data_IF_675004654839
#
_entry.id   IF_675004654839
#
_cell.length_a   1.000
_cell.length_b   1.000
_cell.length_c   1.000
_cell.angle_alpha   90.00
_cell.angle_beta   90.00
_cell.angle_gamma   90.00
#
_symmetry.space_group_name_H-M   'P 1'
#
loop_
_entity.id
_entity.type
_entity.pdbx_description
1 polymer ?
#
# COMPACT_ATOMS: atom_id res chain seq x y z
N UNK A 1 -49.52 42.97 35.80
CA UNK A 1 -48.84 43.03 34.27
C UNK A 1 -47.38 42.24 34.65
N UNK A 2 -47.34 40.70 34.33
CA UNK A 2 -46.73 40.79 32.90
C UNK A 2 -45.57 41.39 32.41
N UNK A 3 -44.80 40.58 32.47
CA UNK A 3 -44.75 39.23 31.65
C UNK A 3 -43.50 37.87 31.65
N UNK A 4 -43.62 36.68 31.64
CA UNK A 4 -43.18 35.79 31.47
C UNK A 4 -42.31 35.56 29.94
N UNK A 5 -41.10 35.51 30.14
CA UNK A 5 -39.95 35.27 28.54
C UNK A 5 -39.28 33.59 28.90
N UNK A 6 -39.75 32.89 27.82
CA UNK A 6 -39.42 31.86 27.69
C UNK A 6 -37.70 31.83 27.16
N UNK A 7 -37.17 30.65 28.19
CA UNK A 7 -35.81 29.91 27.57
C UNK A 7 -36.40 29.32 25.81
N UNK A 8 -35.63 29.88 25.35
CA UNK A 8 -35.42 29.32 23.51
C UNK A 8 -34.53 28.46 23.75
N UNK A 9 -34.51 26.89 23.71
CA UNK A 9 -34.14 26.23 23.36
C UNK A 9 -33.17 26.08 21.93
N UNK A 10 -32.09 26.48 21.65
CA UNK A 10 -31.53 26.58 20.43
C UNK A 10 -31.20 25.08 20.23
N UNK A 11 -31.67 24.25 19.32
CA UNK A 11 -31.58 23.29 18.84
C UNK A 11 -30.66 23.70 17.74
N UNK A 12 -29.68 22.46 17.67
CA UNK A 12 -28.38 22.38 16.73
C UNK A 12 -28.82 21.51 15.36
N UNK A 13 -28.63 22.30 14.60
CA UNK A 13 -28.49 22.14 13.01
C UNK A 13 -28.16 20.77 12.68
N UNK A 14 -29.47 19.29 12.38
CA UNK A 14 -28.53 18.43 12.20
C UNK A 14 -27.76 18.26 11.11
N UNK A 15 -26.64 18.11 11.38
CA UNK A 15 -25.91 17.90 9.91
C UNK A 15 -25.88 16.56 9.28
N UNK A 16 -26.82 16.58 7.65
CA UNK A 16 -27.10 15.29 6.82
C UNK A 16 -25.21 15.48 6.79
N UNK A 17 -25.15 13.68 6.52
CA UNK A 17 -23.38 13.43 5.89
C UNK A 17 -23.57 14.28 4.39
N UNK A 18 -23.04 14.90 4.05
CA UNK A 18 -22.64 14.92 2.84
C UNK A 18 -22.07 14.08 1.59
N UNK A 19 -22.93 13.87 0.79
CA UNK A 19 -22.80 12.60 -0.52
C UNK A 19 -21.48 12.58 -1.08
N UNK A 20 -20.90 11.59 -1.09
CA UNK A 20 -19.37 11.09 -1.84
C UNK A 20 -19.52 11.62 -3.08
N UNK A 21 -18.33 12.31 -3.65
CA UNK A 21 -18.19 12.91 -4.49
C UNK A 21 -17.37 11.99 -4.86
N UNK A 22 -17.75 11.36 -6.18
CA UNK A 22 -16.26 10.34 -7.03
C UNK A 22 -15.86 11.06 -7.66
N UNK A 23 -14.62 11.16 -6.92
CA UNK A 23 -13.21 11.37 -7.93
C UNK A 23 -12.93 10.71 -8.38
N UNK A 24 -12.90 11.37 -10.20
CA UNK A 24 -12.15 10.25 -11.37
C UNK A 24 -10.80 10.59 -11.46
N UNK A 25 -10.11 10.03 -12.07
CA UNK A 25 -8.80 10.21 -12.38
C UNK A 25 -8.49 10.04 -14.05
N UNK A 26 -7.69 11.44 -14.28
CA UNK A 26 -7.50 11.01 -15.95
C UNK A 26 -5.88 11.18 -16.21
N UNK A 27 -5.87 10.16 -17.42
CA UNK A 27 -4.50 9.57 -17.41
C UNK A 27 -4.07 10.39 -18.84
N UNK A 28 -3.32 11.31 -19.36
CA UNK A 28 -2.72 11.74 -19.90
C UNK A 28 -2.62 10.58 -21.08
N UNK A 29 -2.73 10.54 -22.45
CA UNK A 29 -1.94 9.57 -23.44
C UNK A 29 -0.52 9.70 -23.77
N UNK A 30 0.67 8.73 -23.75
CA UNK A 30 1.77 8.54 -24.41
C UNK A 30 1.63 8.09 -25.88
N UNK A 31 2.02 8.70 -26.82
CA UNK A 31 2.28 8.66 -28.41
C UNK A 31 3.78 8.06 -28.64
N UNK A 32 3.34 6.90 -29.22
CA UNK A 32 4.94 6.10 -29.48
C UNK A 32 4.99 6.17 -30.80
N UNK A 33 6.32 6.33 -31.03
CA UNK A 33 6.80 6.63 -32.72
C UNK A 33 7.91 5.50 -32.56
N UNK A 34 7.22 4.57 -33.71
CA UNK A 34 8.57 3.77 -34.51
C UNK A 34 7.42 2.83 -35.56
N UNK A 35 7.30 3.37 -36.83
CA UNK A 35 6.85 2.27 -37.49
C UNK A 35 8.20 2.49 -39.28
N UNK A 36 9.06 1.69 -38.81
CA UNK A 36 10.15 1.65 -40.28
C UNK A 36 9.34 1.00 -41.48
N UNK A 37 9.63 0.79 -42.77
CA UNK A 37 8.99 0.24 -43.21
C UNK A 37 9.98 0.56 -44.86
N UNK A 38 11.20 0.05 -45.21
CA UNK A 38 11.68 -0.08 -46.58
C UNK A 38 11.20 0.33 -48.08
N UNK A 39 11.53 1.01 -48.53
CA UNK A 39 10.89 1.32 -49.93
C UNK A 39 10.86 0.52 -51.27
N UNK A 40 10.43 1.12 -52.39
CA UNK A 40 10.89 0.85 -54.15
C UNK A 40 9.69 1.70 -54.56
N UNK A 41 10.52 2.03 -55.70
CA UNK A 41 9.93 2.86 -56.52
C UNK A 41 8.72 3.30 -57.52
N UNK A 42 8.28 4.69 -57.28
CA UNK A 42 7.97 5.08 -58.77
C UNK A 42 6.30 4.70 -59.69
N UNK A 43 5.15 5.55 -59.23
CA UNK A 43 4.50 6.37 -60.21
C UNK A 43 2.79 6.74 -59.70
N UNK A 44 3.02 8.19 -59.58
CA UNK A 44 2.10 8.55 -60.23
C UNK A 44 0.69 8.78 -58.50
N UNK A 45 1.08 10.14 -57.89
CA UNK A 45 0.03 10.63 -57.27
C UNK A 45 -1.60 10.61 -57.54
N UNK A 46 -2.41 9.94 -57.55
CA UNK A 46 -3.56 9.74 -57.10
C UNK A 46 -3.99 9.91 -56.02
N UNK A 47 -4.96 10.90 -55.13
CA UNK A 47 -5.28 11.24 -54.08
C UNK A 47 -5.99 10.49 -53.48
N UNK A 48 -6.10 9.65 -52.78
CA UNK A 48 -6.98 8.73 -52.01
C UNK A 48 -7.31 9.23 -50.84
N UNK A 49 -8.26 10.20 -51.16
CA UNK A 49 -9.05 10.75 -49.69
C UNK A 49 -9.51 9.25 -48.72
N UNK A 50 -8.45 9.23 -47.63
CA UNK A 50 -8.87 8.43 -46.38
C UNK A 50 -10.04 9.33 -45.58
N UNK A 51 -11.05 8.97 -45.85
CA UNK A 51 -11.86 9.25 -44.89
C UNK A 51 -11.37 9.15 -43.27
N UNK A 52 -10.48 9.70 -42.56
CA UNK A 52 -10.20 9.80 -41.43
C UNK A 52 -11.72 9.74 -40.21
N UNK A 53 -12.26 9.05 -40.17
CA UNK A 53 -13.46 8.78 -38.91
C UNK A 53 -12.17 9.60 -37.72
N UNK A 54 -12.89 10.34 -37.13
CA UNK A 54 -12.12 10.45 -35.92
C UNK A 54 -13.08 9.81 -34.80
N UNK A 55 -12.81 8.59 -34.82
CA UNK A 55 -12.67 7.61 -33.73
C UNK A 55 -12.68 8.08 -32.53
N UNK A 56 -14.16 9.02 -31.73
CA UNK A 56 -13.91 9.91 -31.27
C UNK A 56 -13.58 8.96 -29.43
N UNK A 57 -12.46 8.52 -29.82
CA UNK A 57 -12.23 7.53 -28.23
C UNK A 57 -12.63 8.27 -27.19
N UNK A 58 -13.70 8.24 -26.88
CA UNK A 58 -14.39 8.83 -25.32
C UNK A 58 -13.34 8.16 -24.49
N UNK A 59 -12.51 8.99 -23.74
CA UNK A 59 -11.47 8.84 -22.53
C UNK A 59 -12.57 8.33 -21.26
N UNK A 60 -12.33 6.51 -21.00
CA UNK A 60 -13.13 5.85 -20.46
C UNK A 60 -12.38 6.63 -18.70
N UNK A 61 -13.32 7.01 -18.37
CA UNK A 61 -13.11 6.99 -16.56
C UNK A 61 -13.01 6.16 -15.74
N UNK A 62 -12.19 5.14 -15.60
CA UNK A 62 -11.95 4.44 -14.50
C UNK A 62 -12.46 5.06 -13.67
N UNK A 63 -13.73 4.43 -12.70
CA UNK A 63 -14.50 4.32 -11.46
C UNK A 63 -13.22 4.40 -10.50
N UNK A 64 -12.67 4.49 -9.15
CA UNK A 64 -11.68 4.16 -8.13
C UNK A 64 -12.00 2.98 -7.73
N UNK A 65 -13.34 2.73 -7.70
CA UNK A 65 -13.61 0.96 -7.13
C UNK A 65 -13.26 -0.18 -8.06
N UNK A 66 -13.17 -0.10 -9.58
CA UNK A 66 -12.03 -0.51 -10.66
C UNK A 66 -10.46 -0.83 -10.26
N UNK A 67 -10.00 0.33 -9.86
CA UNK A 67 -8.50 0.00 -9.08
C UNK A 67 -8.35 -1.32 -8.40
N UNK A 68 -9.19 -1.72 -7.56
CA UNK A 68 -8.96 -2.71 -7.09
C UNK A 68 -9.64 -3.91 -7.42
N UNK A 69 -8.90 -5.13 -7.23
CA UNK A 69 -9.68 -6.67 -7.83
C UNK A 69 -10.47 -7.13 -6.91
N UNK A 70 -11.97 -7.45 -7.60
CA UNK A 70 -13.04 -7.78 -6.17
C UNK A 70 -12.89 -9.35 -6.49
N UNK A 71 -11.93 -10.08 -7.15
CA UNK A 71 -11.72 -11.79 -6.64
C UNK A 71 -10.58 -11.81 -5.73
N UNK A 72 -9.87 -12.78 -5.23
CA UNK A 72 -8.98 -12.65 -4.24
C UNK A 72 -7.33 -13.21 -5.74
N UNK A 73 -6.21 -13.17 -4.60
CA UNK A 73 -4.98 -13.62 -5.67
C UNK A 73 -5.07 -15.30 -6.70
N UNK A 74 -4.35 -15.29 -7.69
CA UNK A 74 -4.99 -17.11 -7.72
C UNK A 74 -3.66 -17.26 -7.79
N UNK A 75 -3.15 -18.94 -7.12
CA UNK A 75 -2.38 -19.66 -6.81
C UNK A 75 -2.07 -20.73 -8.01
N UNK A 76 -1.27 -20.47 -9.00
CA UNK A 76 -0.66 -21.50 -10.34
C UNK A 76 0.42 -22.33 -9.26
N UNK A 77 0.84 -23.54 -10.43
CA UNK A 77 1.96 -24.51 -9.87
C UNK A 77 1.59 -25.71 -9.04
N UNK A 78 0.01 -25.62 -8.26
CA UNK A 78 -0.97 -26.43 -7.02
C UNK A 78 -0.41 -28.01 -7.68
N UNK A 79 0.26 -28.62 -7.07
CA UNK A 79 -0.06 -30.27 -7.56
C UNK A 79 -1.23 -31.14 -6.57
N UNK A 80 -2.10 -32.00 -6.96
CA UNK A 80 -2.67 -32.34 -6.26
C UNK A 80 -2.49 -33.68 -4.76
N UNK A 81 -1.28 -34.11 -5.24
CA UNK A 81 -0.37 -34.73 -4.32
C UNK A 81 1.26 -34.57 -4.06
N UNK A 82 1.79 -34.58 -3.42
CA UNK A 82 3.40 -34.22 -2.88
C UNK A 82 4.03 -35.21 -1.85
N UNK A 83 5.17 -35.63 -2.42
CA UNK A 83 6.14 -36.22 -1.16
C UNK A 83 6.90 -35.65 -0.52
N UNK A 84 7.60 -36.75 0.43
CA UNK A 84 8.33 -35.66 1.23
C UNK A 84 9.57 -35.87 0.53
N UNK A 85 10.35 -34.65 0.33
CA UNK A 85 11.27 -34.47 -0.72
C UNK A 85 11.20 -33.88 -2.39
N UNK A 86 9.81 -33.83 -2.82
CA UNK A 86 9.17 -32.73 -3.94
C UNK A 86 9.42 -31.30 -3.49
N UNK A 87 9.79 -30.97 -4.37
CA UNK A 87 9.67 -28.98 -4.81
C UNK A 87 8.23 -28.93 -4.65
N UNK A 88 8.09 -27.92 -3.63
CA UNK A 88 6.97 -27.00 -4.04
C UNK A 88 7.63 -25.69 -4.82
N UNK A 89 6.61 -25.60 -6.13
CA UNK A 89 6.64 -23.93 -6.65
C UNK A 89 5.47 -24.02 -7.21
N UNK A 90 5.23 -22.44 -6.31
CA UNK A 90 3.84 -22.25 -6.60
C UNK A 90 4.03 -20.70 -6.46
N UNK A 91 3.37 -19.98 -7.76
CA UNK A 91 3.22 -18.67 -8.03
C UNK A 91 1.85 -17.99 -7.53
N UNK A 92 1.98 -16.81 -7.30
CA UNK A 92 0.50 -16.04 -6.54
C UNK A 92 0.79 -14.91 -7.45
N UNK A 93 -0.45 -14.65 -8.07
CA UNK A 93 -0.87 -13.30 -9.14
C UNK A 93 -2.26 -12.54 -8.62
N UNK A 94 -1.59 -11.60 -8.39
CA UNK A 94 -3.07 -10.78 -8.00
C UNK A 94 -3.06 -9.40 -8.64
N UNK A 95 -3.78 -8.77 -9.30
CA UNK A 95 -4.00 -7.50 -9.71
C UNK A 95 -5.20 -7.98 -10.95
N UNK A 96 -5.05 -6.90 -12.35
CA UNK A 96 -4.17 -5.48 -12.21
C UNK A 96 -5.01 -4.09 -11.12
N UNK A 97 -3.95 -3.75 -10.18
CA UNK A 97 -4.38 -3.02 -8.91
C UNK A 97 -2.97 -1.57 -9.12
N UNK A 98 -3.66 -0.13 -8.73
CA UNK A 98 -2.84 0.70 -8.01
C UNK A 98 -2.91 1.30 -6.60
N UNK A 99 -2.13 1.16 -5.84
CA UNK A 99 -0.60 0.61 -6.21
C UNK A 99 -0.82 -0.83 -6.09
N UNK A 100 0.23 -1.52 -6.50
CA UNK A 100 0.82 -3.01 -6.63
C UNK A 100 0.29 -3.25 -4.83
N UNK A 101 -0.39 -4.70 -4.79
CA UNK A 101 -0.28 -5.42 -3.37
C UNK A 101 1.37 -5.87 -3.23
N UNK A 102 1.16 -5.68 -1.91
CA UNK A 102 2.04 -6.65 -0.97
C UNK A 102 1.72 -8.12 -0.77
N UNK A 103 2.09 -9.38 -1.60
CA UNK A 103 2.13 -10.55 -1.49
C UNK A 103 2.60 -11.23 -0.20
N UNK A 104 1.89 -12.10 0.87
CA UNK A 104 2.44 -12.29 1.47
C UNK A 104 2.18 -14.16 2.08
N UNK A 105 2.86 -14.65 1.98
CA UNK A 105 2.65 -16.73 2.06
C UNK A 105 2.02 -16.85 3.08
N UNK A 106 1.85 -17.82 3.68
CA UNK A 106 1.85 -18.64 4.60
C UNK A 106 1.24 -20.12 5.13
N UNK A 107 2.01 -20.70 5.27
CA UNK A 107 2.66 -22.20 5.46
C UNK A 107 1.83 -22.96 6.99
N UNK A 108 0.70 -23.92 6.82
CA UNK A 108 0.20 -24.19 7.71
C UNK A 108 -0.08 -22.92 8.82
N UNK A 109 -0.76 -21.70 8.33
CA UNK A 109 -0.97 -20.80 9.27
C UNK A 109 -0.24 -20.31 9.64
N UNK A 110 1.48 -20.37 9.50
CA UNK A 110 2.73 -19.85 10.29
C UNK A 110 3.06 -18.64 8.75
N UNK A 111 3.89 -17.15 9.08
CA UNK A 111 4.88 -17.47 7.73
C UNK A 111 5.83 -17.79 7.29
N UNK A 112 5.71 -17.32 5.83
CA UNK A 112 6.38 -18.46 4.90
C UNK A 112 7.75 -17.84 5.45
N UNK A 113 8.61 -18.85 6.12
CA UNK A 113 10.40 -18.37 5.66
C UNK A 113 10.51 -17.53 4.50
N UNK A 114 11.61 -16.22 4.52
CA UNK A 114 11.81 -15.30 3.66
C UNK A 114 12.71 -16.20 2.73
N UNK A 115 13.19 -17.18 2.91
CA UNK A 115 14.25 -17.95 1.96
C UNK A 115 13.54 -19.01 1.27
N UNK A 116 12.15 -19.25 1.16
CA UNK A 116 11.07 -19.77 0.45
C UNK A 116 10.38 -19.00 -0.66
N UNK A 117 10.18 -17.72 -0.14
CA UNK A 117 9.48 -16.69 -0.72
C UNK A 117 10.50 -15.64 -1.64
N UNK A 118 10.00 -15.97 -2.95
CA UNK A 118 10.53 -14.84 -4.03
C UNK A 118 9.48 -13.94 -4.46
N UNK A 119 9.97 -12.16 -4.27
CA UNK A 119 8.88 -11.50 -5.06
C UNK A 119 9.60 -11.05 -6.08
N UNK A 120 8.74 -10.87 -7.03
CA UNK A 120 9.08 -10.36 -8.27
C UNK A 120 8.40 -8.75 -8.35
N UNK A 121 9.06 -7.87 -9.53
CA UNK A 121 9.24 -6.79 -9.38
C UNK A 121 7.24 -7.03 -10.31
N UNK A 122 6.81 -5.86 -9.54
CA UNK A 122 5.17 -5.59 -10.36
C UNK A 122 5.24 -5.27 -11.95
N UNK A 123 4.64 -6.19 -12.87
CA UNK A 123 4.49 -6.19 -14.29
C UNK A 123 3.54 -5.29 -14.51
N UNK A 124 3.70 -4.29 -15.09
CA UNK A 124 2.61 -3.59 -15.96
C UNK A 124 1.39 -4.30 -16.59
N UNK A 125 0.32 -3.93 -16.37
CA UNK A 125 -0.48 -5.06 -17.21
C UNK A 125 -0.74 -3.96 -18.87
N UNK A 126 -1.92 -4.73 -19.56
CA UNK A 126 -1.66 -4.33 -21.01
C UNK A 126 -2.38 -3.26 -21.07
N UNK A 127 -3.46 -2.67 -20.20
CA UNK A 127 -4.43 -1.56 -20.07
C UNK A 127 -3.76 -0.96 -18.57
N UNK A 128 -3.38 0.12 -18.89
CA UNK A 128 -3.07 1.44 -18.49
C UNK A 128 -2.42 1.31 -17.64
N UNK A 129 -1.54 2.18 -16.35
CA UNK A 129 -0.44 1.78 -15.16
C UNK A 129 -1.02 1.63 -14.36
N UNK A 130 -1.77 0.45 -14.45
CA UNK A 130 -1.59 -0.47 -13.45
C UNK A 130 -1.10 -1.99 -13.59
N UNK A 131 -0.93 -2.46 -11.86
CA UNK A 131 0.43 -3.23 -11.88
C UNK A 131 -0.34 -4.58 -11.10
N UNK A 132 0.35 -5.87 -11.69
CA UNK A 132 0.34 -7.04 -11.85
C UNK A 132 1.09 -7.61 -10.58
N UNK A 133 0.58 -7.84 -9.16
CA UNK A 133 1.99 -8.58 -8.55
C UNK A 133 2.17 -10.07 -8.47
N UNK A 134 3.44 -10.32 -8.35
CA UNK A 134 3.95 -11.55 -8.43
C UNK A 134 5.30 -12.05 -7.61
N UNK A 135 3.99 -13.33 -6.46
CA UNK A 135 5.35 -13.69 -5.92
C UNK A 135 5.41 -14.99 -5.93
N UNK A 136 6.70 -15.61 -5.69
CA UNK A 136 6.64 -17.22 -6.10
C UNK A 136 7.13 -17.63 -4.32
N UNK A 137 6.37 -19.10 -4.48
CA UNK A 137 6.91 -19.52 -2.98
C UNK A 137 7.78 -21.20 -3.63
N UNK A 138 8.74 -21.15 -2.83
CA UNK A 138 9.77 -22.57 -3.37
C UNK A 138 10.34 -23.07 -2.10
N UNK A 139 10.27 -24.58 -2.05
CA UNK A 139 10.74 -25.05 -1.08
C UNK A 139 10.47 -26.64 -1.38
N UNK A 140 11.76 -27.23 -0.72
CA UNK A 140 11.59 -28.52 -0.36
C UNK A 140 10.70 -29.49 0.60
N UNK A 141 9.49 -30.48 0.68
CA UNK A 141 8.95 -30.99 1.40
C UNK A 141 9.75 -31.73 2.69
N UNK A 142 10.22 -30.96 3.51
CA UNK A 142 11.01 -31.71 4.54
C UNK A 142 9.95 -32.93 4.92
N UNK A 143 10.44 -34.32 6.14
CA UNK A 143 10.18 -34.87 6.89
C UNK A 143 9.50 -34.76 7.69
N UNK A 144 8.18 -35.53 8.44
CA UNK A 144 6.91 -35.40 9.08
C UNK A 144 6.61 -34.63 9.78
N UNK A 145 7.43 -33.98 10.43
CA UNK A 145 7.61 -33.59 11.98
C UNK A 145 6.85 -32.26 12.25
N UNK A 146 6.55 -31.26 10.75
CA UNK A 146 6.38 -29.95 10.91
C UNK A 146 4.16 -29.93 10.14
N UNK A 147 3.62 -31.11 9.51
CA UNK A 147 3.25 -31.48 8.76
C UNK A 147 2.22 -32.46 8.91
N UNK A 148 1.03 -31.87 9.82
CA UNK A 148 -0.34 -33.21 10.29
C UNK A 148 -0.86 -33.61 9.09
N UNK A 149 -0.26 -34.68 8.40
CA UNK A 149 -0.86 -34.97 7.30
C UNK A 149 -1.68 -34.24 6.01
N UNK A 150 -1.11 -33.22 5.57
CA UNK A 150 -2.01 -32.08 4.60
C UNK A 150 -1.10 -31.37 4.83
N UNK A 151 -0.66 -30.41 3.75
CA UNK A 151 0.03 -28.91 3.43
C UNK A 151 -0.87 -28.05 3.67
N UNK A 152 -1.25 -27.09 4.31
CA UNK A 152 -1.74 -26.04 3.95
C UNK A 152 -1.08 -24.75 3.22
N UNK A 153 -1.47 -24.22 2.38
CA UNK A 153 -0.56 -22.91 1.77
C UNK A 153 -1.96 -21.85 1.65
N UNK A 154 -1.62 -20.61 1.88
CA UNK A 154 -2.13 -19.13 1.74
C UNK A 154 -1.43 -18.39 1.37
N UNK A 155 -1.96 -17.74 0.12
CA UNK A 155 -1.43 -16.08 -0.45
C UNK A 155 -2.29 -15.11 0.10
N UNK A 156 -1.48 -14.16 0.90
CA UNK A 156 -2.63 -12.90 0.65
C UNK A 156 -1.78 -11.91 -0.01
N UNK A 157 -2.87 -11.06 -0.61
CA UNK A 157 -2.41 -10.02 -1.24
C UNK A 157 -3.23 -8.39 -0.27
N UNK A 158 -2.38 -7.72 0.16
CA UNK A 158 -2.69 -6.79 0.98
C UNK A 158 -2.37 -4.93 -0.14
N UNK A 159 -3.22 -4.69 -0.54
CA UNK A 159 -3.26 -2.67 -0.79
C UNK A 159 -3.65 -2.19 0.22
N UNK A 160 -2.25 -1.09 -0.28
CA UNK A 160 -2.44 0.25 1.10
C UNK A 160 -2.95 0.94 0.29
N UNK A 161 -3.70 1.47 0.46
CA UNK A 161 -4.70 2.71 -0.40
C UNK A 161 -4.63 4.10 0.84
N UNK A 162 -3.92 5.67 -0.27
CA UNK A 162 -4.08 6.52 0.61
C UNK A 162 -5.79 7.18 0.54
N UNK A 163 -6.15 7.11 1.77
CA UNK A 163 -8.06 7.77 1.11
C UNK A 163 -7.14 9.18 1.80
N UNK A 164 -6.66 10.05 3.03
CA UNK A 164 -6.64 11.21 2.96
C UNK A 164 -4.90 11.58 3.19
N UNK A 165 -4.69 12.95 2.68
CA UNK A 165 -3.11 13.17 3.30
C UNK A 165 -3.09 14.61 4.10
N UNK A 166 -2.82 15.23 4.91
CA UNK A 166 -2.81 16.47 5.89
C UNK A 166 -1.42 16.65 6.09
N UNK A 167 -1.03 17.94 5.95
CA UNK A 167 0.09 18.63 6.49
C UNK A 167 0.28 19.83 7.18
N UNK A 168 1.24 20.13 7.99
CA UNK A 168 1.95 21.45 8.75
C UNK A 168 3.02 21.93 8.77
N UNK A 169 3.23 22.73 8.01
CA UNK A 169 4.52 23.54 7.91
C UNK A 169 5.15 24.56 8.75
N UNK A 170 5.76 24.67 9.50
CA UNK A 170 6.72 25.39 10.50
C UNK A 170 7.79 26.37 9.40
N UNK A 171 7.26 27.43 9.28
CA UNK A 171 8.93 27.94 8.68
C UNK A 171 9.43 28.91 9.87
N UNK A 172 10.64 28.54 9.87
CA UNK A 172 11.42 29.15 11.13
C UNK A 172 12.36 30.31 10.94
N UNK A 173 12.02 31.67 10.64
CA UNK A 173 13.39 32.94 9.77
C UNK A 173 12.76 34.20 10.64
N UNK A 174 13.85 34.93 9.92
CA UNK A 174 14.31 36.38 10.64
C UNK A 174 12.25 37.20 10.35
N UNK A 175 12.07 37.34 11.38
CA UNK A 175 11.28 38.02 11.43
C UNK A 175 11.47 39.54 12.13
N UNK A 176 11.09 40.23 10.75
CA UNK A 176 11.10 42.07 10.72
C UNK A 176 10.04 42.44 11.46
N UNK A 177 9.10 41.55 11.90
CA UNK A 177 7.72 41.63 12.40
C UNK A 177 7.69 40.54 13.75
N UNK A 178 8.02 40.79 14.79
CA UNK A 178 7.30 39.90 16.23
C UNK A 178 6.95 39.00 15.84
N UNK A 179 7.89 37.81 16.39
CA UNK A 179 7.89 36.83 17.36
C UNK A 179 7.06 35.89 16.88
N UNK A 180 6.36 35.30 15.81
CA UNK A 180 5.57 34.63 15.17
C UNK A 180 5.64 33.19 14.30
N UNK A 181 5.73 32.24 14.06
CA UNK A 181 5.74 31.26 12.93
C UNK A 181 4.71 31.64 11.79
N UNK A 182 5.17 31.56 10.63
CA UNK A 182 4.58 31.01 9.67
C UNK A 182 4.11 29.60 9.46
N UNK A 183 3.04 29.06 9.77
CA UNK A 183 2.30 28.27 9.69
C UNK A 183 1.16 28.35 8.63
N UNK A 184 1.58 27.04 7.36
CA UNK A 184 0.75 26.76 6.35
C UNK A 184 0.04 25.47 6.44
N UNK A 185 -1.05 25.15 6.39
CA UNK A 185 -2.21 23.84 6.68
C UNK A 185 -2.31 23.63 5.84
N UNK A 186 -1.76 22.22 5.05
CA UNK A 186 -2.60 21.63 3.81
C UNK A 186 -3.75 20.70 4.53
N UNK A 187 -4.94 20.81 4.27
CA UNK A 187 -6.11 19.57 4.27
C UNK A 187 -7.06 19.86 3.74
N UNK A 188 -7.70 18.70 3.41
CA UNK A 188 -8.58 18.41 2.62
C UNK A 188 -9.62 19.50 3.12
N UNK A 189 -11.02 20.06 2.36
CA UNK A 189 -11.99 20.63 3.19
C UNK A 189 -12.80 20.00 4.14
N UNK A 190 -13.00 20.58 5.38
CA UNK A 190 -13.82 19.51 6.50
C UNK A 190 -12.77 18.88 7.35
N UNK A 191 -11.47 18.71 7.16
CA UNK A 191 -10.70 17.85 8.08
C UNK A 191 -9.61 18.66 8.42
N UNK A 192 -9.44 17.93 9.62
CA UNK A 192 -8.29 18.61 10.87
C UNK A 192 -7.20 17.96 10.31
N UNK A 193 -6.01 19.28 9.80
CA UNK A 193 -5.01 18.71 10.50
C UNK A 193 -4.24 18.71 11.26
N UNK A 194 -2.71 17.60 11.39
CA UNK A 194 -1.48 17.25 12.22
C UNK A 194 -0.98 18.88 12.76
N UNK A 195 -0.70 18.90 13.92
CA UNK A 195 -0.42 19.32 14.73
C UNK A 195 0.89 19.63 15.34
N UNK A 196 1.91 20.25 15.25
CA UNK A 196 2.96 20.31 15.95
C UNK A 196 3.30 21.26 16.63
N UNK A 197 4.22 20.99 17.98
CA UNK A 197 4.33 21.29 19.15
C UNK A 197 6.10 21.68 19.30
N UNK A 198 6.07 22.48 20.38
CA UNK A 198 7.69 22.21 21.44
C UNK A 198 8.20 23.37 20.31
N UNK A 199 8.48 23.70 19.05
CA UNK A 199 9.20 24.84 18.09
C UNK A 199 9.61 25.59 19.23
N UNK A 200 10.57 26.42 18.65
CA UNK A 200 11.13 27.73 18.92
C UNK A 200 10.67 28.73 17.92
N UNK A 201 10.49 30.19 18.33
CA UNK A 201 10.54 30.96 17.22
C UNK A 201 11.17 31.52 16.19
N UNK A 202 12.97 30.81 16.66
CA UNK A 202 13.86 30.73 16.08
C UNK A 202 14.78 29.75 16.85
N UNK A 203 15.45 29.36 15.70
CA UNK A 203 16.77 28.23 15.87
C UNK A 203 18.23 29.35 15.06
N UNK A 204 18.82 28.94 15.99
CA UNK A 204 20.27 28.92 15.48
C UNK A 204 21.49 27.65 15.19
N UNK A 205 22.40 27.71 13.82
CA UNK A 205 23.07 26.98 14.16
C UNK A 205 23.60 26.15 15.51
N UNK A 206 23.65 24.96 15.39
CA UNK A 206 23.92 24.34 16.95
C UNK A 206 22.25 23.94 17.84
N UNK A 207 21.87 24.83 17.82
CA UNK A 207 20.70 25.06 18.69
C UNK A 207 20.00 23.10 18.36
N UNK A 208 19.40 22.79 19.19
CA UNK A 208 18.19 21.31 19.62
C UNK A 208 17.14 21.94 19.13
N UNK A 209 16.55 20.91 18.14
CA UNK A 209 15.02 21.34 17.62
C UNK A 209 14.51 20.15 18.23
N UNK A 210 13.49 20.19 19.10
CA UNK A 210 12.57 19.09 20.04
C UNK A 210 11.57 19.48 19.59
N UNK A 211 10.43 19.21 18.49
CA UNK A 211 9.37 18.96 18.30
C UNK A 211 8.39 18.14 18.29
N UNK A 212 7.00 17.66 18.78
CA UNK A 212 6.57 16.89 18.24
C UNK A 212 4.88 16.83 17.36
N UNK A 213 4.95 16.02 16.64
CA UNK A 213 3.88 16.25 15.68
C UNK A 213 2.68 14.88 16.42
N UNK A 214 1.53 15.66 16.16
CA UNK A 214 0.68 15.02 16.88
C UNK A 214 -0.66 14.70 15.56
N UNK A 215 -0.92 13.77 14.89
CA UNK A 215 -2.22 13.70 13.92
C UNK A 215 -3.87 14.05 14.51
N UNK A 216 -4.16 14.63 13.39
CA UNK A 216 -5.93 14.79 13.74
C UNK A 216 -6.49 13.31 14.47
N UNK A 217 -7.54 12.96 15.10
CA UNK A 217 -8.14 12.55 15.77
C UNK A 217 -8.51 11.34 14.21
N UNK A 218 -8.95 9.94 14.13
CA UNK A 218 -9.48 9.33 13.35
C UNK A 218 -9.41 7.71 13.40
N UNK A 219 -10.22 6.86 12.84
CA UNK A 219 -11.07 6.05 12.94
C UNK A 219 -9.49 4.79 13.14
N UNK A 220 -9.10 4.81 12.17
CA UNK A 220 -7.97 4.35 11.98
C UNK A 220 -6.59 5.13 12.25
N UNK A 221 -5.43 4.57 12.48
CA UNK A 221 -3.96 5.20 12.65
C UNK A 221 -3.26 5.97 11.79
N UNK A 222 -3.11 7.00 11.46
CA UNK A 222 -2.19 7.88 10.15
C UNK A 222 -1.18 7.64 10.28
N UNK A 223 -0.15 7.48 9.29
CA UNK A 223 1.08 7.61 9.19
C UNK A 223 1.85 8.89 9.33
N UNK A 224 2.76 9.16 10.40
CA UNK A 224 3.34 10.37 10.27
C UNK A 224 4.45 10.61 9.69
N UNK A 225 5.48 11.34 8.59
CA UNK A 225 6.16 11.28 8.05
C UNK A 225 6.81 13.24 8.23
N UNK A 226 8.30 13.35 8.71
CA UNK A 226 8.66 14.45 9.16
C UNK A 226 9.87 15.12 7.93
N UNK A 227 9.65 16.21 7.17
CA UNK A 227 10.44 16.78 6.04
C UNK A 227 11.24 18.28 6.60
N UNK A 228 12.33 18.39 6.34
CA UNK A 228 13.09 19.44 6.84
C UNK A 228 13.48 19.88 5.54
N UNK A 229 13.08 20.90 5.01
CA UNK A 229 13.16 21.42 3.76
C UNK A 229 12.90 20.67 2.64
N UNK A 230 12.10 19.83 2.65
CA UNK A 230 11.38 19.19 1.86
C UNK A 230 11.92 17.81 1.81
N UNK A 231 13.22 17.38 2.43
CA UNK A 231 13.85 16.02 2.34
C UNK A 231 13.60 15.28 3.35
N UNK A 232 12.92 13.99 2.71
CA UNK A 232 12.50 13.44 4.54
C UNK A 232 13.47 13.32 5.59
N UNK A 233 13.48 13.26 6.66
CA UNK A 233 14.03 13.16 7.98
C UNK A 233 14.47 11.28 7.95
N UNK A 234 15.67 11.31 8.48
CA UNK A 234 16.26 9.71 8.52
C UNK A 234 15.79 9.14 9.78
N UNK A 235 15.66 8.10 9.93
CA UNK A 235 14.74 7.18 11.06
C UNK A 235 15.64 7.54 12.81
N UNK A 236 17.04 7.93 12.57
CA UNK A 236 17.73 7.96 13.67
C UNK A 236 17.17 9.45 14.82
N UNK A 237 16.86 10.32 13.78
CA UNK A 237 16.30 12.00 14.42
C UNK A 237 14.68 11.78 14.70
N UNK A 238 14.21 10.46 14.57
CA UNK A 238 12.42 10.57 15.33
C UNK A 238 12.32 9.45 16.12
N UNK A 239 11.65 9.64 17.00
CA UNK A 239 10.72 9.37 18.25
C UNK A 239 9.84 9.07 17.92
N UNK A 240 9.05 7.53 17.68
CA UNK A 240 8.31 6.96 17.82
C UNK A 240 7.21 6.87 19.21
N UNK A 241 5.97 7.38 19.12
CA UNK A 241 5.12 7.63 20.37
C UNK A 241 4.30 6.18 19.98
N UNK A 242 3.64 5.36 20.73
CA UNK A 242 2.54 4.82 20.91
C UNK A 242 1.23 5.46 20.42
N UNK A 243 0.17 5.21 20.23
CA UNK A 243 -1.02 5.64 19.97
C UNK A 243 -1.82 6.24 20.95
N UNK A 244 -2.16 7.07 20.73
CA UNK A 244 -3.51 7.42 21.77
C UNK A 244 -4.67 7.16 21.17
N UNK A 245 -5.29 6.28 22.53
CA UNK A 245 -6.66 6.14 22.45
C UNK A 245 -7.93 7.08 23.44
N UNK A 246 -9.06 7.04 22.32
CA UNK A 246 -9.94 8.43 22.78
C UNK A 246 -11.33 7.31 23.29
N UNK A 247 -12.05 8.12 24.40
CA UNK A 247 -12.67 7.30 24.48
C UNK A 247 -14.22 7.18 23.65
N UNK A 248 -14.12 7.94 22.79
CA UNK A 248 -15.31 7.79 21.36
C UNK A 248 -14.74 7.27 20.82
N UNK A 249 -13.43 6.20 20.62
CA UNK A 249 -12.93 5.11 19.62
C UNK A 249 -11.94 5.85 18.68
N UNK A 250 -11.69 7.21 18.62
CA UNK A 250 -10.95 7.42 17.64
C UNK A 250 -9.46 7.25 18.48
N UNK A 251 -8.66 7.60 17.49
CA UNK A 251 -6.94 7.64 18.12
C UNK A 251 -6.58 8.58 16.58
N UNK A 252 -5.18 9.01 17.59
CA UNK A 252 -4.15 9.76 17.44
C UNK A 252 -3.35 9.87 17.11
N UNK A 253 -1.92 9.31 16.41
CA UNK A 253 -0.77 9.16 16.46
C UNK A 253 0.25 10.25 16.45
N UNK A 254 1.60 9.94 16.97
CA UNK A 254 2.69 11.00 17.47
C UNK A 254 3.85 10.12 17.18
N UNK A 255 4.36 11.89 16.55
CA UNK A 255 6.20 11.35 16.09
C UNK A 255 6.97 12.53 16.50
N UNK A 256 7.92 12.28 17.37
CA UNK A 256 8.80 13.70 18.31
C UNK A 256 9.97 13.54 16.93
N UNK A 257 10.62 14.53 16.23
CA UNK A 257 11.80 14.93 15.61
C UNK A 257 12.30 15.93 16.59
N UNK A 258 14.20 15.53 16.45
CA UNK A 258 14.79 15.56 17.26
C UNK A 258 16.29 15.75 16.69
N UNK A 259 16.97 16.90 16.45
CA UNK A 259 17.94 16.92 15.67
C UNK A 259 18.97 18.45 15.71
N UNK A 260 19.95 18.15 16.03
CA UNK A 260 20.76 19.48 16.06
C UNK A 260 20.67 20.62 14.77
N UNK A 261 20.77 21.43 14.73
CA UNK A 261 20.38 22.30 13.58
C UNK A 261 21.81 22.72 13.00
N UNK A 262 22.50 22.41 11.73
CA UNK A 262 23.63 22.91 10.81
C UNK A 262 23.25 23.49 9.72
N UNK A 263 24.52 23.86 9.40
CA UNK A 263 24.69 25.21 8.38
C UNK A 263 23.41 24.51 7.02
N UNK A 264 23.54 23.95 6.79
CA UNK A 264 22.59 23.41 5.60
C UNK A 264 21.31 22.82 6.15
N UNK A 265 20.90 23.19 7.10
CA UNK A 265 19.48 23.51 7.56
C UNK A 265 19.04 24.36 7.53
N UNK A 266 19.31 25.71 7.03
CA UNK A 266 19.00 27.30 7.15
C UNK A 266 19.32 27.46 5.49
N UNK A 267 18.23 27.56 4.72
CA UNK A 267 18.21 27.75 3.12
C UNK A 267 17.66 29.38 3.34
N UNK A 268 18.50 30.52 3.38
CA UNK A 268 18.60 32.02 3.13
C UNK A 268 17.66 32.22 4.88
N UNK A 269 18.51 31.82 5.77
CA UNK A 269 18.66 32.13 7.19
C UNK A 269 17.24 31.23 7.26
N UNK A 270 16.25 30.75 6.97
CA UNK A 270 14.77 29.63 6.81
C UNK A 270 14.90 28.20 7.19
N UNK A 271 14.49 27.92 8.20
CA UNK A 271 14.25 26.39 8.17
C UNK A 271 12.84 25.71 8.33
N UNK A 272 12.43 25.11 6.96
CA UNK A 272 11.19 24.44 7.12
C UNK A 272 10.55 22.99 7.71
N UNK A 273 10.04 22.66 8.78
CA UNK A 273 9.59 21.73 9.00
C UNK A 273 8.33 21.64 8.81
N UNK A 274 7.96 20.33 7.88
CA UNK A 274 7.07 19.89 7.66
C UNK A 274 6.52 18.61 8.29
N UNK A 275 5.47 18.55 8.66
CA UNK A 275 4.79 17.51 9.39
C UNK A 275 3.73 16.46 8.32
N UNK A 276 3.68 15.48 7.82
CA UNK A 276 2.97 14.89 7.47
C UNK A 276 2.16 13.92 7.64
N UNK A 277 0.68 13.78 7.60
CA UNK A 277 -0.49 12.71 8.34
C UNK A 277 -0.99 11.86 6.96
N UNK A 278 -0.89 11.15 6.80
CA UNK A 278 -1.24 10.29 5.76
C UNK A 278 -2.36 8.85 6.52
N UNK A 279 -3.52 9.42 6.37
CA UNK A 279 -4.92 8.02 6.46
C UNK A 279 -4.65 7.11 5.36
N UNK A 280 -4.62 5.59 5.67
CA UNK A 280 -4.37 5.15 4.37
C UNK A 280 -5.17 3.92 4.76
N UNK A 281 -5.87 3.35 4.08
CA UNK A 281 -7.16 2.29 4.80
C UNK A 281 -6.11 0.77 3.69
N UNK A 282 -5.98 -0.47 4.78
CA UNK A 282 -5.73 -1.84 3.91
C UNK A 282 -6.56 -2.68 3.60
N UNK A 283 -6.48 -2.89 2.07
CA UNK A 283 -7.62 -4.01 1.75
C UNK A 283 -6.84 -5.55 1.37
N UNK A 284 -7.38 -6.32 2.03
CA UNK A 284 -6.64 -7.61 2.32
C UNK A 284 -7.30 -8.58 1.46
N UNK A 285 -7.05 -9.71 0.48
CA UNK A 285 -7.32 -10.56 -0.62
C UNK A 285 -6.37 -11.62 -0.06
N UNK A 286 -7.60 -12.68 0.08
CA UNK A 286 -7.17 -14.49 0.09
C UNK A 286 -7.11 -15.36 -0.51
N UNK A 287 -6.23 -16.10 -1.39
CA UNK A 287 -6.49 -17.39 -1.41
C UNK A 287 -5.69 -18.77 -0.59
N UNK A 288 -6.60 -19.91 -0.45
CA UNK A 288 -5.52 -20.96 0.27
C UNK A 288 -5.94 -22.25 -0.50
N UNK A 289 -4.74 -22.81 -0.37
CA UNK A 289 -4.69 -24.20 -1.24
C UNK A 289 -4.67 -25.06 0.07
N UNK A 290 -5.00 -26.42 -0.05
CA UNK A 290 -4.51 -27.45 0.71
C UNK A 290 -4.70 -28.92 0.10
N UNK A 291 -3.17 -29.44 0.35
CA UNK A 291 -2.71 -30.40 -0.43
C UNK A 291 -2.30 -31.19 -0.13
N UNK A 292 -2.41 -32.89 -0.26
CA UNK A 292 -2.15 -34.24 0.22
C UNK A 292 -1.13 -34.93 0.41
N UNK A 293 -0.66 -35.12 1.49
CA UNK A 293 0.86 -35.98 1.44
C UNK A 293 0.62 -37.65 0.69
N UNK A 294 1.61 -37.74 0.05
CA UNK A 294 1.17 -39.49 -0.42
C UNK A 294 1.88 -39.81 0.31
N UNK A 295 1.22 -41.32 0.71
CA UNK A 295 2.05 -42.18 1.32
C UNK A 295 2.92 -43.23 0.27
N UNK A 296 4.49 -43.01 0.55
CA UNK A 296 4.97 -43.86 -0.05
C UNK A 296 4.70 -45.57 0.70
N UNK A 297 3.56 -45.92 0.86
CA UNK A 297 4.01 -47.43 1.05
C UNK A 297 3.76 -48.44 0.20
N UNK A 298 5.54 -48.54 -0.13
CA UNK A 298 5.79 -49.49 -0.43
C UNK A 298 5.44 -50.91 -0.08
N UNK A 299 4.30 -51.18 -0.20
CA UNK A 299 3.60 -53.01 -0.08
C UNK A 299 4.58 -53.29 -0.90
N UNK A 300 5.95 -54.31 -0.98
CA UNK A 300 6.66 -55.20 -1.42
C UNK A 300 5.76 -56.45 -1.19
N UNK A 301 5.09 -56.82 -1.90
CA UNK A 301 4.31 -58.11 -1.72
C UNK A 301 5.77 -59.28 -2.05
N UNK A 302 5.96 -59.27 -0.97
CA UNK A 302 6.94 -61.06 -0.84
C UNK A 302 5.91 -62.03 -0.92
N UNK A 303 5.68 -62.97 -2.37
CA UNK A 303 5.19 -64.04 -2.33
C UNK A 303 6.58 -64.86 -1.92
N UNK A 304 6.27 -65.58 -0.79
CA UNK A 304 6.66 -66.58 -0.87
C UNK A 304 5.62 -67.93 -0.97
N UNK A 305 6.50 -68.79 -2.17
CA UNK A 305 5.45 -69.81 -2.59
C UNK A 305 6.24 -70.61 -2.40
N UNK A 306 5.92 -71.46 -0.75
CA UNK A 306 6.27 -72.31 -0.19
C UNK A 306 5.66 -73.65 -0.69
N UNK A 307 6.80 -74.25 -1.80
CA UNK A 307 6.10 -75.74 -2.68
C UNK A 307 6.89 -77.01 -1.84
N UNK A 308 6.15 -77.36 -0.60
CA UNK A 308 6.88 -79.03 -0.59
C UNK A 308 5.72 -79.38 -0.44
N UNK A 309 5.17 -80.55 -1.99
CA UNK A 309 6.14 -81.54 -1.37
C UNK A 309 6.09 -83.31 -0.83
N UNK A 310 4.68 -83.11 -0.75
CA UNK A 310 3.74 -84.99 -0.51
C UNK A 310 5.14 -85.60 -1.10
N UNK A 311 5.44 -86.39 -0.65
CA UNK A 311 6.36 -87.64 -0.77
C UNK A 311 6.26 -89.14 0.18
N UNK A 312 5.32 -89.45 0.08
CA UNK A 312 4.78 -91.42 0.43
C UNK A 312 5.70 -91.43 1.65
#
# INVERSE_FOLDING_TARGET
>A
MSKQSCCVVHTSPKHTPASFIHDSVIFPDKVDPYQQGEGRNNKKMKRIQIASNPTTLRPRTIKLGDLIPKDGPRIFGVQKTYRIGDLVNMTCLFGPSKPPAQITWYINGEEAPQSYVYHNHPSADQEEDLLISESRLSFALEPPRLWQGSLSVRCIASLSQVHATSSLELIVGEGTSGAEFQRILHVPPGQEGPVITGGLPRYYVGDIVDVNCSSARSLDLPQLEWHINDEVVRPEFLTPYPPTHYPDGLSSTKLGLRFRVLPEHLRGDEMRLKCTATLSYTITRTSAETLLLGDNHRSSSFHTSDRSGTGK
#
